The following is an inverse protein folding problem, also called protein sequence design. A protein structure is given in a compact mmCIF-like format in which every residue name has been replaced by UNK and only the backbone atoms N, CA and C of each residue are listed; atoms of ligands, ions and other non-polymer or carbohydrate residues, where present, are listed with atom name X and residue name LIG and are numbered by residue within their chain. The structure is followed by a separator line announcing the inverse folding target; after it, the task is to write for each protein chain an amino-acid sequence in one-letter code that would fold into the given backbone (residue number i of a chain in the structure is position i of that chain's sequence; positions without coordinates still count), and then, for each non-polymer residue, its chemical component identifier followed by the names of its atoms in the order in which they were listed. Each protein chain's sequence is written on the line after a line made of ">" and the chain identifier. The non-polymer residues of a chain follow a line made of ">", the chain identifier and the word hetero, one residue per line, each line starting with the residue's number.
data_IF_479319531164
#
_entry.id   IF_479319531164
#
_cell.length_a   1.000
_cell.length_b   1.000
_cell.length_c   1.000
_cell.angle_alpha   90.00
_cell.angle_beta   90.00
_cell.angle_gamma   90.00
#
_symmetry.space_group_name_H-M   'P 1'
#
loop_
_entity.id
_entity.type
_entity.pdbx_description
1 polymer ?
#
# COMPACT_ATOMS: atom_id res chain seq x y z
N UNK A 1 -5.30 18.08 -2.34
CA UNK A 1 -5.44 17.17 -1.49
C UNK A 1 -6.16 17.49 -0.23
N UNK A 2 -5.36 18.65 0.30
CA UNK A 2 -5.87 18.79 1.68
C UNK A 2 -7.42 19.24 2.25
N UNK A 3 -7.93 19.94 1.00
CA UNK A 3 -9.40 20.04 0.87
C UNK A 3 -10.27 19.23 0.53
N UNK A 4 -9.49 18.09 0.14
CA UNK A 4 -10.61 17.02 -0.33
C UNK A 4 -10.58 15.78 1.06
N UNK A 5 -8.93 15.98 1.92
CA UNK A 5 -8.82 14.78 3.15
C UNK A 5 -9.24 15.56 4.22
N UNK A 6 -9.11 16.60 4.28
CA UNK A 6 -9.08 17.14 5.27
C UNK A 6 -7.71 17.05 6.02
N UNK A 7 -7.13 17.88 6.87
CA UNK A 7 -5.84 17.25 7.27
C UNK A 7 -5.34 16.43 9.16
N UNK A 8 -6.88 16.01 9.29
CA UNK A 8 -7.15 14.93 9.98
C UNK A 8 -6.70 13.44 9.16
N UNK A 9 -6.85 13.32 7.72
CA UNK A 9 -6.58 12.49 6.53
C UNK A 9 -5.43 12.36 6.39
N UNK A 10 -4.38 13.41 6.60
CA UNK A 10 -3.30 13.66 6.56
C UNK A 10 -2.31 13.08 7.41
N UNK A 11 -1.21 11.36 6.76
CA UNK A 11 -0.69 11.20 8.14
C UNK A 11 0.81 11.28 6.99
N UNK A 12 1.56 12.02 8.20
CA UNK A 12 2.98 11.98 7.86
C UNK A 12 3.54 10.81 7.95
N UNK A 13 4.92 10.84 6.76
CA UNK A 13 4.77 9.42 6.52
C UNK A 13 7.14 9.44 6.85
N UNK A 14 7.41 10.69 6.15
CA UNK A 14 8.83 10.54 5.99
C UNK A 14 9.20 11.95 5.85
N UNK A 15 10.44 12.07 6.76
CA UNK A 15 11.04 13.44 6.91
C UNK A 15 12.59 13.31 6.63
N UNK A 16 13.70 14.29 5.93
CA UNK A 16 14.55 14.69 5.53
C UNK A 16 15.27 15.29 6.89
N UNK A 17 14.78 16.24 7.25
CA UNK A 17 15.22 16.63 8.94
C UNK A 17 15.10 15.63 9.84
N UNK A 18 16.22 15.39 10.49
CA UNK A 18 16.31 14.62 12.14
C UNK A 18 14.95 15.08 13.07
N UNK A 19 15.45 16.31 12.97
CA UNK A 19 14.32 16.87 14.12
C UNK A 19 12.97 16.52 13.90
N UNK A 20 12.71 16.38 12.54
CA UNK A 20 11.01 16.15 12.43
C UNK A 20 10.47 14.47 12.52
N UNK A 21 11.50 13.83 12.25
CA UNK A 21 11.12 12.59 12.48
C UNK A 21 10.79 11.95 13.47
N UNK A 22 10.28 13.12 14.65
CA UNK A 22 9.60 12.14 15.48
C UNK A 22 8.20 12.20 14.77
N UNK A 23 7.91 13.43 14.34
CA UNK A 23 6.23 13.57 13.62
C UNK A 23 5.53 12.26 12.82
N UNK A 24 6.49 11.92 12.14
CA UNK A 24 6.20 10.62 11.44
C UNK A 24 4.88 9.24 11.74
N UNK A 25 4.17 9.50 11.35
CA UNK A 25 2.58 8.68 12.01
C UNK A 25 1.89 9.42 12.78
N UNK A 26 2.16 10.76 13.03
CA UNK A 26 1.16 11.80 13.24
C UNK A 26 0.34 12.27 12.32
N UNK A 27 -0.77 13.08 12.13
CA UNK A 27 -1.57 13.77 11.37
C UNK A 27 -1.41 14.76 11.28
N UNK A 28 -1.15 15.35 10.17
CA UNK A 28 -1.24 17.13 9.94
C UNK A 28 -1.87 18.09 11.14
N UNK A 29 -3.23 17.71 11.12
CA UNK A 29 -3.96 18.21 11.84
C UNK A 29 -3.62 18.02 13.72
N UNK A 30 -3.05 17.05 13.70
CA UNK A 30 -2.43 16.89 15.46
C UNK A 30 -0.96 17.74 15.73
N UNK A 31 -0.25 17.93 14.36
CA UNK A 31 1.13 19.11 14.40
C UNK A 31 0.16 20.07 14.44
N UNK A 32 -0.45 20.54 13.26
CA UNK A 32 -1.10 22.09 13.73
C UNK A 32 -1.31 22.38 14.89
N UNK A 33 -1.95 21.52 15.73
CA UNK A 33 -3.34 21.55 16.72
C UNK A 33 -2.19 22.06 17.84
N UNK A 34 -0.89 21.41 17.89
CA UNK A 34 0.64 21.05 18.49
C UNK A 34 1.03 22.14 18.71
N UNK A 35 1.22 23.04 17.58
CA UNK A 35 2.03 23.75 17.20
C UNK A 35 0.89 25.09 16.90
N UNK A 36 0.13 25.57 17.74
CA UNK A 36 -1.40 26.51 17.71
C UNK A 36 -1.40 27.42 16.42
N UNK A 37 -1.29 26.73 15.12
CA UNK A 37 -1.11 27.33 14.05
C UNK A 37 -2.20 26.39 12.75
N UNK A 38 -2.49 27.07 11.96
CA UNK A 38 -3.38 26.29 10.69
C UNK A 38 -2.80 25.25 10.33
N UNK A 39 -3.36 24.20 9.49
CA UNK A 39 -2.72 22.60 8.88
C UNK A 39 -2.22 23.46 8.04
N UNK A 40 -3.31 24.38 6.98
CA UNK A 40 -2.55 25.37 6.30
C UNK A 40 -0.68 25.74 6.04
N UNK A 41 -0.47 26.31 7.12
CA UNK A 41 0.46 26.95 7.89
C UNK A 41 1.50 25.92 8.17
N UNK A 42 1.35 24.83 9.32
CA UNK A 42 1.99 23.79 9.70
C UNK A 42 2.81 23.05 8.77
N UNK A 43 1.20 22.80 6.91
CA UNK A 43 1.97 22.48 6.11
C UNK A 43 3.56 22.93 5.25
N UNK A 44 3.12 24.28 5.24
CA UNK A 44 3.94 24.86 4.89
C UNK A 44 5.19 24.42 5.83
N UNK A 45 5.27 25.05 6.94
CA UNK A 45 6.35 24.86 7.56
C UNK A 45 7.07 23.80 7.28
N UNK A 46 6.39 22.52 7.96
CA UNK A 46 6.61 21.19 7.42
C UNK A 46 7.73 21.44 6.57
N UNK A 47 7.36 21.65 5.29
CA UNK A 47 8.21 22.00 3.99
C UNK A 47 9.15 22.75 4.04
N UNK A 48 8.92 23.53 4.50
CA UNK A 48 10.15 25.05 4.70
C UNK A 48 11.46 24.08 5.58
N UNK A 49 11.01 23.42 7.09
CA UNK A 49 11.75 23.01 7.52
C UNK A 49 12.32 21.94 7.57
N UNK A 50 11.58 21.11 6.73
CA UNK A 50 12.56 19.49 6.19
C UNK A 50 13.34 20.14 5.31
N UNK A 51 12.84 21.35 4.20
CA UNK A 51 13.94 21.26 3.09
C UNK A 51 14.02 20.43 1.93
N UNK A 52 12.67 19.63 2.06
CA UNK A 52 12.17 18.26 0.85
C UNK A 52 10.81 18.72 0.46
N UNK A 53 10.06 17.30 -0.26
CA UNK A 53 8.85 16.78 -0.11
C UNK A 53 8.73 16.14 1.22
N UNK A 54 8.20 16.48 2.36
CA UNK A 54 7.61 15.53 3.42
C UNK A 54 6.70 14.32 2.94
N UNK A 55 6.85 13.54 2.91
CA UNK A 55 6.44 12.06 2.06
C UNK A 55 5.20 12.33 3.22
N UNK A 56 3.91 11.85 2.73
CA UNK A 56 2.39 12.05 2.79
C UNK A 56 1.43 10.92 2.51
N UNK A 57 0.75 10.21 3.37
CA UNK A 57 -0.71 9.22 3.22
C UNK A 57 -1.47 10.14 3.02
N UNK A 58 -2.49 10.17 2.38
CA UNK A 58 -4.08 10.85 2.14
C UNK A 58 -5.12 9.74 1.82
N UNK A 59 -5.65 9.39 3.35
CA UNK A 59 -6.91 8.58 3.83
C UNK A 59 -7.85 8.91 2.32
N UNK A 60 -8.00 8.90 1.00
CA UNK A 60 -8.76 9.43 0.36
C UNK A 60 -9.38 8.13 0.06
N UNK A 61 -9.30 6.83 0.30
CA UNK A 61 -10.25 5.78 -0.18
C UNK A 61 -11.02 5.16 1.09
N UNK A 62 -12.03 4.95 0.59
CA UNK A 62 -13.13 3.91 1.58
C UNK A 62 -13.31 2.47 1.28
N UNK A 63 -13.05 2.06 2.12
CA UNK A 63 -12.36 0.40 2.46
C UNK A 63 -13.88 -0.17 1.24
N UNK A 64 -15.23 0.34 1.63
CA UNK A 64 -16.21 0.23 0.56
C UNK A 64 -16.39 0.39 -1.10
N UNK A 65 -15.33 1.48 -1.37
CA UNK A 65 -15.22 1.59 -2.69
C UNK A 65 -13.92 0.52 -3.24
N UNK A 66 -13.16 0.19 -2.19
CA UNK A 66 -12.24 -0.68 -2.53
C UNK A 66 -12.43 -1.80 -3.13
N UNK A 67 -13.89 -2.59 -1.83
CA UNK A 67 -14.64 -3.43 -1.90
C UNK A 67 -15.31 -4.14 -3.53
N UNK A 68 -15.84 -3.08 -3.48
CA UNK A 68 -16.79 -2.80 -5.13
C UNK A 68 -15.73 -2.84 -6.37
N UNK A 69 -14.75 -2.45 -6.07
CA UNK A 69 -13.76 -2.44 -6.54
C UNK A 69 -13.10 -4.17 -7.22
N UNK A 70 -12.72 -4.46 -6.18
CA UNK A 70 -12.39 -5.90 -6.24
C UNK A 70 -13.11 -6.95 -6.55
N UNK A 71 -14.46 -6.88 -6.57
CA UNK A 71 -15.32 -7.51 -6.94
C UNK A 71 -15.66 -7.49 -8.48
N UNK A 72 -15.27 -6.54 -9.00
CA UNK A 72 -15.28 -6.28 -10.51
C UNK A 72 -14.51 -7.19 -11.33
N UNK A 73 -14.86 -8.04 -12.26
CA UNK A 73 -14.04 -9.54 -12.91
C UNK A 73 -13.06 -9.08 -13.82
N UNK A 74 -13.16 -7.87 -14.38
CA UNK A 74 -12.28 -7.31 -15.09
C UNK A 74 -10.95 -7.21 -14.95
N UNK A 75 -10.84 -6.12 -13.49
CA UNK A 75 -10.14 -5.76 -13.00
C UNK A 75 -8.83 -6.80 -12.69
N UNK A 76 -7.53 -6.31 -13.16
CA UNK A 76 -6.41 -7.02 -11.89
C UNK A 76 -5.71 -6.62 -10.92
N UNK A 77 -4.80 -6.62 -10.27
CA UNK A 77 -4.09 -6.14 -9.00
C UNK A 77 -2.73 -5.46 -9.45
N UNK A 78 -2.59 -4.45 -8.78
CA UNK A 78 -1.04 -4.20 -8.57
C UNK A 78 -0.87 -3.22 -7.54
N UNK A 79 0.57 -3.09 -6.98
CA UNK A 79 0.79 -2.44 -5.70
C UNK A 79 1.40 -0.86 -5.90
N UNK A 80 1.11 -0.77 -7.50
CA UNK A 80 1.83 0.96 -7.19
C UNK A 80 3.30 1.14 -6.27
N UNK A 81 3.95 0.24 -5.86
CA UNK A 81 4.98 0.73 -5.44
C UNK A 81 6.39 -0.11 -5.56
N UNK A 82 6.93 0.98 -5.15
CA UNK A 82 8.60 0.51 -6.30
C UNK A 82 9.38 -1.10 -5.25
N UNK A 83 10.33 -1.82 -5.64
CA UNK A 83 10.67 -2.83 -5.16
C UNK A 83 11.94 -2.24 -4.31
N UNK A 84 11.61 -2.87 -3.02
CA UNK A 84 11.97 -2.46 -1.73
C UNK A 84 12.35 -3.62 -0.91
N UNK A 85 13.50 -3.67 -0.19
CA UNK A 85 13.59 -4.19 0.92
C UNK A 85 13.51 -3.64 2.49
N UNK A 86 13.06 -4.94 3.70
CA UNK A 86 13.05 -4.20 4.83
C UNK A 86 13.87 -4.09 5.60
N UNK A 87 15.38 -2.92 4.58
CA UNK A 87 16.41 -3.08 5.58
C UNK A 87 17.20 -1.95 5.00
N UNK A 88 18.69 -1.53 5.86
CA UNK A 88 19.28 -0.71 5.14
C UNK A 88 18.60 0.49 4.62
N UNK A 89 18.97 1.61 3.77
CA UNK A 89 18.39 2.54 3.29
C UNK A 89 16.88 2.94 3.35
N UNK A 90 16.04 1.68 3.01
CA UNK A 90 14.76 1.91 3.09
C UNK A 90 13.88 1.78 4.34
N UNK A 91 14.81 1.90 5.76
CA UNK A 91 14.44 1.55 6.94
C UNK A 91 13.90 3.70 6.83
N UNK A 92 14.82 4.43 6.12
CA UNK A 92 14.84 5.80 6.16
C UNK A 92 13.40 6.40 6.44
N UNK A 93 12.47 5.89 5.37
CA UNK A 93 11.40 6.33 5.07
C UNK A 93 9.90 5.04 5.52
N UNK A 94 9.27 5.73 5.73
CA UNK A 94 7.85 4.71 5.64
C UNK A 94 7.05 4.62 4.44
N UNK A 95 7.50 3.98 3.51
CA UNK A 95 6.67 3.60 2.43
C UNK A 95 5.02 3.30 2.55
N UNK A 96 4.22 3.12 1.68
CA UNK A 96 2.91 2.65 1.87
C UNK A 96 2.46 1.04 2.28
N UNK A 97 1.56 0.46 3.08
CA UNK A 97 1.69 -0.76 3.20
C UNK A 97 1.82 -2.45 1.92
N UNK A 98 1.47 -0.96 0.91
CA UNK A 98 0.98 -1.89 -0.24
C UNK A 98 2.06 -2.59 -0.76
N UNK A 99 3.19 -1.79 -0.39
CA UNK A 99 4.97 -2.04 -0.65
C UNK A 99 5.51 -3.68 -0.18
N UNK A 100 4.51 -4.08 0.27
CA UNK A 100 5.13 -5.56 1.15
C UNK A 100 3.81 -6.34 1.38
N UNK A 101 2.26 -5.62 1.23
CA UNK A 101 1.28 -6.60 1.91
C UNK A 101 0.24 -6.84 0.41
N UNK A 102 0.25 -5.84 -0.53
CA UNK A 102 -0.72 -6.09 -1.52
C UNK A 102 -1.30 -7.50 -1.64
N UNK A 103 -0.47 -7.95 -2.45
CA UNK A 103 -0.72 -9.11 -2.60
C UNK A 103 -1.45 -10.33 -1.80
N UNK A 104 -0.86 -10.65 -1.10
CA UNK A 104 -1.24 -11.23 0.20
C UNK A 104 -2.52 -10.65 0.95
N UNK A 105 -2.02 -9.34 0.75
CA UNK A 105 -3.95 -9.25 1.42
C UNK A 105 -5.38 -9.08 0.65
N UNK A 106 -4.78 -9.04 -0.59
CA UNK A 106 -6.15 -9.96 -1.65
C UNK A 106 -6.01 -10.86 -1.30
N UNK A 107 -5.88 -11.80 -1.12
CA UNK A 107 -5.67 -13.18 -0.76
C UNK A 107 -6.31 -13.45 0.73
N UNK A 108 -5.52 -13.12 1.39
CA UNK A 108 -6.16 -13.16 3.01
C UNK A 108 -7.20 -12.57 3.07
N UNK A 109 -7.19 -11.05 3.18
CA UNK A 109 -8.94 -10.09 3.14
C UNK A 109 -9.97 -10.54 2.66
N UNK A 110 -9.68 -10.19 1.12
CA UNK A 110 -10.85 -10.18 0.27
C UNK A 110 -11.12 -11.74 -0.11
N UNK A 111 -10.12 -12.40 -0.41
CA UNK A 111 -10.82 -13.83 -0.42
C UNK A 111 -10.38 -14.64 0.85
N UNK A 112 -10.14 -14.89 1.63
CA UNK A 112 -10.13 -15.75 2.82
C UNK A 112 -11.30 -15.18 3.75
N UNK A 113 -11.04 -13.96 4.16
CA UNK A 113 -11.95 -13.36 5.27
C UNK A 113 -13.28 -12.62 5.07
N UNK A 114 -13.16 -11.68 3.64
CA UNK A 114 -14.20 -10.98 3.30
C UNK A 114 -15.33 -11.87 2.38
N UNK A 115 -14.72 -12.74 1.52
CA UNK A 115 -14.82 -13.49 0.62
C UNK A 115 -15.92 -12.71 -0.53
N UNK A 116 -15.14 -11.74 -1.04
CA UNK A 116 -15.45 -10.85 -1.76
C UNK A 116 -15.95 -11.26 -3.38
N UNK A 117 -14.12 -11.99 -3.58
CA UNK A 117 -13.72 -13.03 -4.69
C UNK A 117 -13.40 -14.61 -4.24
N UNK A 118 -13.92 -15.42 -5.27
CA UNK A 118 -12.90 -16.58 -4.76
C UNK A 118 -12.03 -16.62 -5.27
N UNK A 119 -11.02 -17.74 -4.78
CA UNK A 119 -10.03 -17.90 -4.82
C UNK A 119 -8.89 -18.35 -6.00
N UNK A 120 -10.19 -18.79 -6.81
CA UNK A 120 -9.47 -19.11 -8.67
C UNK A 120 -9.98 -17.67 -8.98
N UNK A 121 -10.54 -16.71 -8.99
CA UNK A 121 -10.83 -15.37 -9.48
C UNK A 121 -9.42 -14.51 -9.14
N UNK A 122 -9.29 -14.30 -7.91
CA UNK A 122 -8.33 -14.09 -7.33
C UNK A 122 -6.73 -14.64 -7.99
N UNK A 123 -6.03 -16.06 -8.01
CA UNK A 123 -5.04 -16.15 -8.87
C UNK A 123 -5.47 -15.81 -10.44
N UNK A 124 -6.36 -16.20 -11.00
CA UNK A 124 -6.49 -15.32 -12.56
C UNK A 124 -6.22 -14.34 -12.40
N UNK A 125 -6.68 -13.23 -11.96
CA UNK A 125 -6.28 -11.72 -11.57
C UNK A 125 -5.19 -11.57 -11.34
N UNK A 126 -4.26 -12.00 -10.59
CA UNK A 126 -3.37 -11.71 -10.12
C UNK A 126 -2.45 -12.29 -11.18
N UNK A 127 -2.46 -13.09 -11.95
CA UNK A 127 -1.67 -13.75 -12.81
C UNK A 127 -1.82 -13.61 -14.37
N UNK A 128 -3.21 -14.53 -14.51
CA UNK A 128 -2.98 -14.94 -16.16
C UNK A 128 -4.38 -13.56 -16.83
N UNK A 129 -4.69 -12.96 -15.89
CA UNK A 129 -5.14 -11.28 -16.50
C UNK A 129 -4.03 -10.67 -16.94
N UNK A 130 -3.30 -10.06 -15.61
CA UNK A 130 -2.21 -9.60 -16.17
C UNK A 130 -1.34 -9.63 -17.47
N UNK A 131 -1.21 -10.98 -17.64
CA UNK A 131 -0.19 -11.26 -18.00
C UNK A 131 -0.96 -11.28 -20.03
N UNK A 132 -2.22 -11.66 -19.97
CA UNK A 132 -3.00 -11.10 -21.02
C UNK A 132 -3.03 -9.83 -21.27
N UNK A 133 -2.93 -8.90 -20.79
CA UNK A 133 -3.43 -7.85 -20.75
C UNK A 133 -2.20 -7.06 -21.02
N UNK A 134 -1.19 -7.28 -20.79
CA UNK A 134 0.07 -6.65 -21.36
C UNK A 134 0.66 -7.46 -22.35
N UNK A 135 0.21 -8.38 -22.92
CA UNK A 135 0.72 -9.59 -23.83
C UNK A 135 2.11 -10.43 -23.78
N UNK A 136 2.27 -10.84 -22.04
CA UNK A 136 3.20 -11.27 -21.74
C UNK A 136 3.29 -12.86 -22.51
N UNK A 137 3.55 -13.28 -23.24
CA UNK A 137 3.64 -14.76 -23.62
C UNK A 137 4.89 -15.82 -22.87
N UNK A 138 3.32 -17.16 -22.77
CA UNK A 138 4.08 -18.10 -22.46
C UNK A 138 4.24 -18.19 -20.86
N UNK A 139 2.96 -17.30 -19.98
CA UNK A 139 3.61 -17.09 -18.70
C UNK A 139 1.71 -16.78 -17.77
N UNK A 140 1.58 -17.18 -16.43
CA UNK A 140 0.26 -16.61 -16.25
C UNK A 140 -0.49 -17.73 -16.07
N UNK A 141 0.05 -18.81 -15.99
CA UNK A 141 -0.87 -19.80 -16.01
C UNK A 141 0.23 -21.21 -15.90
N UNK A 142 -0.25 -22.16 -15.16
CA UNK A 142 0.30 -23.32 -15.40
C UNK A 142 -0.12 -24.43 -16.57
N UNK A 143 0.36 -24.48 -17.86
CA UNK A 143 0.25 -25.15 -18.86
C UNK A 143 1.66 -25.69 -19.36
N UNK A 144 1.55 -26.50 -20.63
CA UNK A 144 2.59 -27.50 -21.14
C UNK A 144 2.95 -26.02 -21.85
N UNK A 145 4.60 -25.65 -22.37
CA UNK A 145 5.15 -25.20 -22.99
C UNK A 145 5.10 -23.49 -22.10
N UNK A 146 4.82 -23.20 -21.18
CA UNK A 146 5.05 -22.17 -20.35
C UNK A 146 6.20 -21.95 -19.80
N UNK A 147 6.49 -20.92 -19.25
CA UNK A 147 7.45 -20.90 -17.95
C UNK A 147 7.10 -21.17 -17.00
N UNK A 148 7.31 -22.05 -16.11
CA UNK A 148 7.25 -22.46 -14.63
C UNK A 148 7.55 -21.58 -13.98
N UNK A 149 6.69 -20.82 -13.59
CA UNK A 149 6.74 -19.42 -12.43
C UNK A 149 5.33 -19.73 -11.47
N UNK A 150 6.23 -20.99 -10.49
CA UNK A 150 5.25 -21.59 -9.74
C UNK A 150 5.68 -20.95 -8.11
N UNK A 151 4.17 -20.94 -7.89
CA UNK A 151 4.09 -19.39 -6.51
C UNK A 151 3.09 -20.49 -5.43
N UNK A 152 3.61 -21.31 -4.45
CA UNK A 152 3.55 -22.19 -3.65
C UNK A 152 3.07 -21.19 -2.33
N UNK A 153 1.41 -21.52 -1.83
CA UNK A 153 1.40 -20.73 -0.46
C UNK A 153 0.02 -21.11 0.20
N UNK A 154 -0.08 -21.26 1.77
CA UNK A 154 -1.05 -22.08 2.44
C UNK A 154 -2.14 -20.80 2.29
N UNK A 155 -3.52 -20.96 1.78
CA UNK A 155 -4.71 -20.09 1.38
C UNK A 155 -5.24 -19.76 3.60
N UNK A 156 -5.18 -20.41 3.94
CA UNK A 156 -5.30 -20.41 5.46
C UNK A 156 -4.57 -19.76 6.08
N UNK A 157 -2.92 -19.70 5.57
CA UNK A 157 -2.36 -18.89 6.74
C UNK A 157 -1.35 -17.42 6.05
N UNK A 158 -1.89 -17.49 4.80
CA UNK A 158 -1.60 -16.11 4.05
C UNK A 158 -1.93 -15.08 4.78
N UNK A 159 -0.91 -13.77 5.15
CA UNK A 159 -1.32 -12.60 5.49
C UNK A 159 -0.06 -11.46 5.38
N UNK A 160 -1.15 -10.31 4.91
CA UNK A 160 -0.15 -9.31 4.71
C UNK A 160 0.06 -8.66 6.42
N UNK A 161 1.08 -8.17 6.80
CA UNK A 161 1.82 -7.59 8.42
C UNK A 161 1.66 -5.85 8.16
N UNK A 162 2.46 -5.60 7.43
CA UNK A 162 2.40 -4.60 6.70
C UNK A 162 1.48 -3.50 7.62
N UNK A 163 1.94 -2.49 8.20
CA UNK A 163 0.79 -1.22 8.41
C UNK A 163 1.87 0.18 8.27
N UNK A 164 1.05 1.24 8.51
CA UNK A 164 0.81 2.42 8.12
C UNK A 164 2.30 2.90 9.25
N UNK A 165 2.28 2.85 10.37
CA UNK A 165 3.15 2.82 11.42
C UNK A 165 4.12 1.92 11.41
N UNK A 166 4.13 0.15 10.50
CA UNK A 166 5.04 -0.15 10.90
C UNK A 166 5.22 -1.46 9.42
N UNK A 167 5.23 -0.51 8.53
CA UNK A 167 4.87 -0.79 6.76
C UNK A 167 6.16 -1.95 6.67
N UNK A 168 7.71 -1.62 7.06
CA UNK A 168 8.48 -2.58 6.48
C UNK A 168 8.16 -4.40 7.23
N UNK A 169 7.21 -5.13 6.40
CA UNK A 169 7.00 -6.03 7.09
C UNK A 169 6.74 -6.71 5.73
N UNK A 170 7.02 -7.93 5.79
CA UNK A 170 6.78 -8.61 4.38
C UNK A 170 5.55 -9.84 5.25
N UNK A 171 4.71 -10.39 3.96
CA UNK A 171 3.52 -11.19 4.18
C UNK A 171 4.44 -12.90 4.40
N UNK A 172 3.35 -13.27 5.34
CA UNK A 172 3.74 -14.55 5.47
C UNK A 172 2.94 -15.59 4.62
N UNK A 173 2.95 -17.27 4.68
CA UNK A 173 2.28 -17.77 3.90
C UNK A 173 2.35 -19.19 2.98
#
# INVERSE_FOLDING_TARGET
>A
LLGHAGADQALLLSFKNPKLKPLTGRTLASVAKERGVSPEEAAIDLVIEDGSRVGTAYMLMSEENVRRQVALPWMSFGSDAEAMTPDGVFLLSNPHPRAYGNFARVLARYVRDERAITLEDAVRRLSALPAQNLAIADRGMLKDGYFADVVVFDPRKIQDHATFEKPHQFATG
#
